data_IF_804618335345
#
_entry.id   IF_804618335345
#
_cell.length_a   1.000
_cell.length_b   1.000
_cell.length_c   1.000
_cell.angle_alpha   90.00
_cell.angle_beta   90.00
_cell.angle_gamma   90.00
#
_symmetry.space_group_name_H-M   'P 1'
#
loop_
_entity.id
_entity.type
_entity.pdbx_description
1 polymer ?
#
# COMPACT_ATOMS: atom_id res chain seq x y z
N UNK A 1 -15.42 -1.48 -21.70
CA UNK A 1 -16.00 -0.12 -20.87
C UNK A 1 -16.04 -0.73 -19.72
N UNK A 2 -16.03 -1.93 -18.85
CA UNK A 2 -15.95 -2.46 -17.81
C UNK A 2 -14.88 -2.29 -17.04
N UNK A 3 -13.67 -1.74 -17.83
CA UNK A 3 -12.36 -1.00 -16.39
C UNK A 3 -12.48 0.04 -15.94
N UNK A 4 -13.39 0.99 -16.56
CA UNK A 4 -13.88 2.34 -15.98
C UNK A 4 -14.06 2.60 -14.44
N UNK A 5 -14.33 1.49 -14.51
CA UNK A 5 -14.97 1.39 -12.63
C UNK A 5 -13.76 1.40 -11.41
N UNK A 6 -12.41 0.97 -11.97
CA UNK A 6 -12.01 0.29 -11.12
C UNK A 6 -10.67 1.40 -10.94
N UNK A 7 -10.30 2.43 -12.22
CA UNK A 7 -9.61 3.42 -12.66
C UNK A 7 -10.13 4.77 -12.55
N UNK A 8 -9.10 5.79 -11.69
CA UNK A 8 -9.34 7.18 -12.24
C UNK A 8 -8.03 7.85 -12.68
N UNK A 9 -8.14 8.96 -13.60
CA UNK A 9 -7.00 8.78 -14.13
C UNK A 9 -6.16 8.24 -15.22
N UNK A 10 -5.20 8.09 -15.10
CA UNK A 10 -4.39 7.21 -16.10
C UNK A 10 -4.30 5.96 -15.25
N UNK A 11 -4.66 4.72 -15.69
CA UNK A 11 -4.93 3.52 -14.29
C UNK A 11 -3.29 2.95 -14.88
N UNK A 12 -3.04 2.83 -13.55
CA UNK A 12 -1.73 1.72 -13.55
C UNK A 12 -2.13 0.45 -13.87
N UNK A 13 -1.84 -0.56 -14.80
CA UNK A 13 -1.86 -1.80 -15.32
C UNK A 13 -1.84 -2.52 -14.36
N UNK A 14 -0.76 -2.90 -13.07
CA UNK A 14 -1.24 -3.65 -12.22
C UNK A 14 -2.49 -3.49 -11.27
N UNK A 15 -3.08 -2.64 -11.08
CA UNK A 15 -3.83 -2.55 -10.76
C UNK A 15 -5.55 -3.13 -11.27
N UNK A 16 -5.49 -2.68 -12.25
CA UNK A 16 -6.78 -3.23 -12.66
C UNK A 16 -6.81 -5.17 -13.48
N UNK A 17 -4.75 -5.48 -13.26
CA UNK A 17 -5.28 -6.92 -13.19
C UNK A 17 -5.41 -7.49 -11.91
N UNK A 18 -5.04 -6.76 -10.78
CA UNK A 18 -5.36 -7.09 -9.39
C UNK A 18 -7.43 -7.16 -9.42
N UNK A 19 -8.03 -6.27 -9.58
CA UNK A 19 -9.19 -6.13 -9.68
C UNK A 19 -10.19 -7.39 -10.59
N UNK A 20 -9.23 -7.32 -11.94
CA UNK A 20 -9.57 -8.15 -12.61
C UNK A 20 -9.44 -9.93 -12.12
N UNK A 21 -8.40 -10.13 -11.71
CA UNK A 21 -8.19 -11.93 -11.05
C UNK A 21 -9.10 -11.57 -9.52
N UNK A 22 -9.55 -10.88 -8.97
CA UNK A 22 -10.55 -10.94 -8.43
C UNK A 22 -11.68 -11.02 -8.55
N UNK A 23 -12.14 -10.56 -9.76
CA UNK A 23 -13.78 -11.00 -10.63
C UNK A 23 -13.84 -12.09 -10.55
N UNK A 24 -12.77 -12.64 -11.31
CA UNK A 24 -12.05 -14.22 -12.02
C UNK A 24 -12.67 -15.52 -10.96
N UNK A 25 -11.94 -15.01 -9.64
CA UNK A 25 -12.24 -15.89 -8.63
C UNK A 25 -13.60 -16.35 -8.13
N UNK A 26 -13.36 -17.85 -7.77
CA UNK A 26 -14.82 -18.05 -7.31
C UNK A 26 -14.92 -17.64 -5.38
N UNK A 27 -16.04 -17.89 -5.38
CA UNK A 27 -15.68 -17.62 -3.89
C UNK A 27 -14.92 -18.83 -2.91
N UNK A 28 -14.87 -18.05 -1.87
CA UNK A 28 -13.37 -18.62 -1.55
C UNK A 28 -12.40 -18.85 -2.39
N UNK A 29 -12.26 -18.38 -3.63
CA UNK A 29 -10.66 -18.82 -4.20
C UNK A 29 -9.79 -17.72 -3.58
N UNK A 30 -8.49 -18.41 -3.83
CA UNK A 30 -7.37 -17.69 -3.04
C UNK A 30 -6.56 -16.66 -4.06
N UNK A 31 -6.26 -15.89 -3.49
CA UNK A 31 -5.57 -15.28 -4.35
C UNK A 31 -4.52 -14.39 -3.47
N UNK A 32 -2.86 -14.56 -4.83
CA UNK A 32 -1.73 -13.67 -3.68
C UNK A 32 -1.17 -13.39 -4.94
N UNK A 33 -0.47 -11.89 -5.00
CA UNK A 33 -0.13 -11.18 -6.03
C UNK A 33 0.82 -10.30 -5.70
N UNK A 34 2.23 -10.55 -6.21
CA UNK A 34 3.08 -9.57 -5.80
C UNK A 34 3.08 -8.28 -6.63
N UNK A 35 3.50 -7.01 -5.85
CA UNK A 35 3.04 -5.50 -6.45
C UNK A 35 3.72 -4.73 -6.02
N UNK A 36 3.82 -3.75 -6.37
CA UNK A 36 4.95 -2.30 -5.85
C UNK A 36 3.46 -2.12 -4.73
N UNK A 37 3.79 -1.45 -3.83
CA UNK A 37 3.56 -0.46 -2.53
C UNK A 37 2.45 0.43 -2.47
N UNK A 38 2.72 1.19 -3.88
CA UNK A 38 2.14 2.43 -4.01
C UNK A 38 0.58 2.13 -4.10
N UNK A 39 0.29 1.25 -4.21
CA UNK A 39 -1.80 1.06 -4.44
C UNK A 39 -2.05 1.42 -3.30
N UNK A 40 -1.71 1.14 -2.03
CA UNK A 40 -2.21 0.90 -0.63
C UNK A 40 -2.24 2.34 -0.48
N UNK A 41 -1.58 3.06 -0.79
CA UNK A 41 -1.62 4.77 -0.06
C UNK A 41 -2.27 5.85 -1.35
N UNK A 42 -1.72 5.54 -2.98
CA UNK A 42 -1.82 6.12 -3.91
C UNK A 42 -3.31 6.72 -4.08
N UNK A 43 -3.54 8.23 -4.33
CA UNK A 43 -4.79 8.61 -4.37
C UNK A 43 -5.53 8.03 -5.86
N UNK A 44 -4.38 7.79 -6.54
CA UNK A 44 -5.13 6.88 -8.08
C UNK A 44 -5.58 5.38 -8.11
N UNK A 45 -5.29 4.96 -6.89
CA UNK A 45 -5.98 3.36 -6.37
C UNK A 45 -6.88 3.23 -5.66
N UNK A 46 -7.73 4.46 -4.69
CA UNK A 46 -8.56 4.44 -3.79
C UNK A 46 -9.59 3.34 -4.72
N UNK A 47 -10.45 3.55 -6.08
CA UNK A 47 -11.17 2.67 -6.38
C UNK A 47 -11.10 1.46 -6.11
N UNK A 48 -9.19 0.88 -6.67
CA UNK A 48 -9.13 -0.63 -6.55
C UNK A 48 -8.97 -0.83 -5.19
N UNK A 49 -8.28 0.23 -4.44
CA UNK A 49 -8.44 -0.44 -3.20
C UNK A 49 -9.73 -0.83 -1.96
N UNK A 50 -10.40 -0.01 -2.54
CA UNK A 50 -11.94 -0.08 -1.96
C UNK A 50 -12.71 -1.45 -2.53
N UNK A 51 -12.43 -1.52 -3.87
CA UNK A 51 -12.81 -3.21 -4.38
C UNK A 51 -12.39 -4.22 -3.65
N UNK A 52 -10.72 -4.16 -3.62
CA UNK A 52 -9.98 -5.45 -2.68
C UNK A 52 -10.34 -5.31 -1.18
N UNK A 53 -10.89 -4.53 -0.79
CA UNK A 53 -11.14 -4.19 0.70
C UNK A 53 -12.50 -4.65 0.83
N UNK A 54 -13.17 -4.94 -0.38
CA UNK A 54 -14.66 -5.18 -0.04
C UNK A 54 -14.73 -6.69 -0.58
N UNK A 55 -14.06 -7.17 -1.61
CA UNK A 55 -14.33 -8.52 -2.20
C UNK A 55 -13.31 -9.70 -1.40
N UNK A 56 -12.08 -9.23 -1.19
CA UNK A 56 -11.38 -9.98 -0.27
C UNK A 56 -11.05 -9.72 0.67
N UNK A 57 -11.26 -10.90 1.55
CA UNK A 57 -10.32 -11.56 2.94
C UNK A 57 -9.03 -11.47 3.16
N UNK A 58 -8.41 -10.47 3.32
CA UNK A 58 -6.73 -10.46 3.11
C UNK A 58 -6.14 -11.22 4.57
N UNK A 59 -5.62 -12.13 4.13
CA UNK A 59 -5.28 -12.97 5.28
C UNK A 59 -3.59 -12.46 5.60
N UNK A 60 -2.61 -12.07 4.73
CA UNK A 60 -1.44 -12.26 4.75
C UNK A 60 -0.74 -11.19 3.82
N UNK A 61 0.19 -10.18 4.23
CA UNK A 61 0.96 -9.50 3.80
C UNK A 61 2.34 -9.63 4.09
N UNK A 62 3.25 -9.83 2.86
CA UNK A 62 4.67 -9.82 3.11
C UNK A 62 5.13 -8.47 2.27
N UNK A 63 6.09 -8.08 3.42
CA UNK A 63 6.62 -6.70 2.90
C UNK A 63 8.20 -6.81 2.30
N UNK A 64 8.90 -7.00 1.36
CA UNK A 64 10.28 -7.02 1.17
C UNK A 64 11.39 -6.02 1.45
N UNK A 65 11.73 -5.94 2.62
CA UNK A 65 12.61 -4.72 3.84
C UNK A 65 13.49 -4.00 2.33
N UNK A 66 13.98 -4.41 1.26
CA UNK A 66 15.20 -3.89 0.27
C UNK A 66 14.06 -3.58 -0.95
N UNK A 67 14.36 -2.61 -1.58
CA UNK A 67 13.98 -2.02 -3.14
C UNK A 67 14.82 -2.52 -4.20
N UNK A 68 15.69 -3.41 -3.85
CA UNK A 68 16.80 -3.44 -5.05
C UNK A 68 16.95 -4.55 -5.21
N UNK A 69 16.43 -5.14 -4.03
CA UNK A 69 17.01 -7.26 -4.22
C UNK A 69 15.55 -7.98 -5.24
N UNK A 70 14.51 -7.50 -4.82
CA UNK A 70 13.20 -8.53 -5.76
C UNK A 70 13.20 -8.47 -7.13
N UNK A 71 14.27 -7.20 -7.63
CA UNK A 71 14.35 -7.04 -9.27
C UNK A 71 15.69 -7.45 -9.73
N UNK A 72 16.48 -7.76 -9.26
CA UNK A 72 17.81 -7.97 -9.79
C UNK A 72 18.14 -8.08 -10.74
N UNK A 73 19.15 -6.92 -10.99
CA UNK A 73 19.41 -6.70 -12.67
C UNK A 73 18.30 -5.88 -13.30
N UNK A 74 17.35 -5.58 -13.21
CA UNK A 74 16.44 -4.32 -13.34
C UNK A 74 16.70 -3.08 -12.87
N UNK A 75 16.71 -1.78 -13.22
CA UNK A 75 17.15 -0.78 -12.57
C UNK A 75 15.57 -0.45 -12.07
N UNK A 76 15.26 -1.03 -10.96
CA UNK A 76 13.62 -0.98 -10.87
C UNK A 76 13.77 -0.49 -9.10
N UNK A 77 13.76 0.35 -8.89
CA UNK A 77 13.59 0.75 -7.14
C UNK A 77 12.61 1.07 -6.66
N UNK A 78 11.70 -0.04 -6.50
CA UNK A 78 10.45 -0.01 -6.19
C UNK A 78 10.35 -0.87 -5.07
N UNK A 79 9.78 -0.62 -3.44
CA UNK A 79 9.66 -1.44 -2.94
C UNK A 79 8.18 -2.26 -3.50
N UNK A 80 7.93 -3.77 -2.67
CA UNK A 80 7.60 -4.34 -3.37
C UNK A 80 6.79 -5.11 -2.11
N UNK A 81 5.53 -6.19 -2.41
CA UNK A 81 4.84 -6.55 -1.42
C UNK A 81 4.10 -7.73 -1.89
N UNK A 82 3.80 -8.67 -1.17
CA UNK A 82 3.07 -9.85 -1.67
C UNK A 82 1.49 -9.94 -0.62
N UNK A 83 0.23 -10.18 -1.62
CA UNK A 83 -0.90 -10.03 -0.92
C UNK A 83 -1.56 -11.19 -0.97
N UNK A 84 -1.80 -11.79 0.53
CA UNK A 84 -2.70 -13.01 0.42
C UNK A 84 -4.02 -12.74 0.88
N UNK A 85 -4.82 -13.66 0.00
CA UNK A 85 -6.04 -13.51 0.42
C UNK A 85 -7.33 -14.58 0.08
N UNK A 86 -8.34 -14.50 0.51
CA UNK A 86 -9.25 -15.06 -0.28
C UNK A 86 -10.23 -14.18 -0.51
N UNK A 87 -11.26 -14.78 -1.95
CA UNK A 87 -12.31 -13.72 -1.85
C UNK A 87 -13.74 -14.26 -1.17
N UNK A 88 -14.18 -13.61 -0.71
CA UNK A 88 -15.68 -13.36 0.51
C UNK A 88 -15.62 -11.94 1.04
N UNK A 89 -16.70 -12.12 2.00
CA UNK A 89 -17.37 -11.13 2.40
C UNK A 89 -16.70 -11.42 4.20
N UNK A 90 -16.39 -12.28 4.80
CA UNK A 90 -16.25 -12.57 5.92
C UNK A 90 -14.42 -12.15 6.06
N UNK A 91 -14.32 -11.44 6.89
CA UNK A 91 -13.20 -10.41 7.25
C UNK A 91 -12.31 -10.95 8.38
N UNK A 92 -11.61 -11.17 8.48
CA UNK A 92 -10.21 -11.69 9.24
C UNK A 92 -10.16 -10.45 9.83
N UNK A 93 -10.33 -10.70 11.43
CA UNK A 93 -10.39 -10.08 12.79
C UNK A 93 -8.70 -9.32 12.71
N UNK A 94 -8.00 -10.87 12.19
CA UNK A 94 -6.11 -10.50 12.12
C UNK A 94 -5.30 -10.83 10.51
N UNK A 95 -4.80 -9.72 10.89
CA UNK A 95 -4.05 -10.19 9.17
C UNK A 95 -2.61 -10.33 9.97
N UNK A 96 -1.76 -11.56 9.40
CA UNK A 96 -0.76 -11.95 9.11
C UNK A 96 0.14 -11.06 8.95
N UNK A 97 1.53 -10.32 9.16
CA UNK A 97 2.54 -9.43 8.71
C UNK A 97 3.76 -10.02 8.66
N UNK A 98 4.52 -10.45 7.55
CA UNK A 98 5.87 -11.35 7.52
C UNK A 98 6.64 -9.41 6.77
N UNK A 99 8.13 -9.93 7.29
CA UNK A 99 8.85 -8.85 6.94
C UNK A 99 10.07 -9.77 6.05
N UNK A 100 10.37 -10.05 5.03
CA UNK A 100 11.07 -11.04 4.27
C UNK A 100 12.24 -9.40 4.54
N UNK A 101 13.40 -11.03 4.19
CA UNK A 101 14.96 -10.26 3.83
C UNK A 101 15.15 -10.65 2.39
N UNK A 102 16.27 -9.49 2.26
CA UNK A 102 17.22 -9.79 0.79
C UNK A 102 16.91 -10.14 0.32
N UNK A 103 15.46 -9.97 -0.16
CA UNK A 103 14.59 -10.32 -1.76
C UNK A 103 14.50 -11.78 -2.32
N UNK A 104 14.23 -12.84 -0.41
CA UNK A 104 14.17 -13.79 -0.72
C UNK A 104 12.74 -13.77 0.11
N UNK A 105 12.67 -15.17 0.12
CA UNK A 105 10.79 -15.68 0.81
C UNK A 105 11.19 -16.12 2.39
N UNK A 106 12.46 -15.77 2.75
CA UNK A 106 13.27 -15.93 4.14
C UNK A 106 12.06 -14.79 5.17
N UNK A 107 11.29 -15.34 6.01
CA UNK A 107 10.87 -14.60 6.71
C UNK A 107 11.50 -13.92 8.22
N UNK A 108 12.03 -12.87 7.83
CA UNK A 108 13.12 -12.44 8.98
C UNK A 108 12.49 -12.17 10.11
N UNK A 109 10.90 -11.46 10.41
CA UNK A 109 10.22 -10.88 11.25
C UNK A 109 8.88 -11.30 10.70
N UNK A 110 8.05 -11.56 11.92
CA UNK A 110 6.65 -12.42 11.73
C UNK A 110 5.67 -11.56 12.62
N UNK A 111 4.57 -10.93 12.52
CA UNK A 111 3.55 -10.84 13.83
C UNK A 111 2.35 -10.23 13.29
N UNK A 112 1.32 -10.55 13.84
CA UNK A 112 -0.01 -10.65 13.89
C UNK A 112 -0.95 -8.71 14.34
N UNK A 113 -1.62 -8.44 13.51
CA UNK A 113 -1.95 -6.59 13.16
C UNK A 113 -3.38 -7.27 13.36
N UNK A 114 -4.27 -6.38 14.18
CA UNK A 114 -5.52 -6.24 14.17
C UNK A 114 -5.94 -5.65 12.59
N UNK A 115 -7.10 -6.33 11.63
CA UNK A 115 -7.43 -5.87 10.90
C UNK A 115 -8.16 -4.11 10.26
N UNK A 116 -8.31 -3.78 11.75
CA UNK A 116 -8.44 -2.10 11.70
C UNK A 116 -7.36 -1.27 12.00
N UNK A 117 -6.40 -1.60 12.83
CA UNK A 117 -5.22 -1.36 12.51
C UNK A 117 -4.26 -1.00 11.22
N UNK A 118 -4.42 -1.98 9.85
CA UNK A 118 -4.09 -2.12 9.03
C UNK A 118 -4.69 -1.35 7.87
N UNK A 119 -6.29 -1.21 7.86
CA UNK A 119 -7.68 -0.86 6.80
C UNK A 119 -7.87 0.29 7.69
N UNK A 120 -7.37 1.47 7.14
CA UNK A 120 -7.75 2.65 7.90
C UNK A 120 -9.20 3.01 7.76
N UNK A 121 -9.84 3.34 8.26
CA UNK A 121 -11.24 3.85 8.27
C UNK A 121 -11.15 5.71 8.08
N UNK A 122 -11.28 5.70 6.55
CA UNK A 122 -11.50 7.12 5.95
C UNK A 122 -11.76 6.75 4.48
N UNK A 123 -12.05 8.06 3.89
CA UNK A 123 -12.61 7.97 2.45
C UNK A 123 -11.87 7.07 1.10
N UNK A 124 -10.41 7.15 1.80
CA UNK A 124 -9.00 6.73 0.92
C UNK A 124 -8.77 5.45 1.23
N UNK A 125 -9.80 4.86 2.42
CA UNK A 125 -9.37 3.30 2.72
C UNK A 125 -7.91 3.18 2.62
N UNK A 126 -6.73 3.84 3.00
CA UNK A 126 -5.61 3.05 2.79
C UNK A 126 -5.39 1.90 3.54
N UNK A 127 -4.21 0.90 3.23
CA UNK A 127 -3.64 -0.03 3.96
C UNK A 127 -2.52 0.08 4.77
N UNK A 128 -2.53 0.57 5.85
CA UNK A 128 -1.01 0.66 6.44
C UNK A 128 -0.26 -0.57 6.44
N UNK A 129 0.89 -0.24 6.55
CA UNK A 129 2.16 -1.27 6.18
C UNK A 129 3.08 -0.99 7.65
N UNK A 130 2.60 -1.60 8.60
CA UNK A 130 3.48 -1.62 9.41
C UNK A 130 5.04 -2.30 9.43
N UNK A 131 5.91 -1.97 10.13
CA UNK A 131 7.33 -3.17 9.37
C UNK A 131 7.57 -3.58 10.81
N UNK A 132 6.89 -2.96 12.28
CA UNK A 132 7.37 -3.95 13.46
C UNK A 132 5.83 -3.38 14.29
N UNK A 133 6.28 -4.29 15.10
CA UNK A 133 4.82 -3.81 15.85
C UNK A 133 4.86 -2.87 16.93
N UNK A 134 5.76 -1.60 16.67
CA UNK A 134 5.80 -0.71 17.45
C UNK A 134 4.94 0.36 16.85
N UNK A 135 5.20 -0.25 15.67
CA UNK A 135 4.27 0.82 14.00
C UNK A 135 2.73 0.39 14.86
N UNK A 136 2.84 -0.61 14.88
CA UNK A 136 1.30 -0.79 15.32
C UNK A 136 0.38 0.26 16.41
N UNK A 137 1.54 0.37 17.71
CA UNK A 137 1.26 0.96 18.84
C UNK A 137 1.24 2.29 18.47
N UNK A 138 1.97 2.69 17.15
CA UNK A 138 1.70 4.18 16.86
C UNK A 138 0.37 4.37 15.86
N UNK A 139 0.13 3.68 15.20
CA UNK A 139 -1.30 3.44 14.22
C UNK A 139 -2.48 3.64 15.63
N UNK A 140 -2.37 2.92 16.47
CA UNK A 140 -3.62 3.02 17.76
C UNK A 140 -3.67 4.46 18.09
N UNK A 141 -2.24 4.84 18.47
CA UNK A 141 -2.22 6.21 19.06
C UNK A 141 -3.06 7.60 17.75
N UNK A 142 -2.68 7.30 16.84
CA UNK A 142 -3.03 7.76 15.76
C UNK A 142 -4.42 7.73 15.63
N UNK A 143 -5.18 6.61 15.33
CA UNK A 143 -6.27 6.80 15.48
C UNK A 143 -7.51 6.97 16.84
N UNK A 144 -6.81 7.24 17.68
CA UNK A 144 -7.12 7.90 18.60
C UNK A 144 -7.48 9.42 18.59
N UNK A 145 -6.63 9.78 17.53
CA UNK A 145 -6.85 11.74 17.47
C UNK A 145 -8.11 12.24 16.68
N UNK A 146 -8.59 12.69 17.76
CA UNK A 146 -10.16 13.24 16.40
C UNK A 146 -9.37 14.63 15.62
N UNK A 147 -8.55 15.05 15.53
CA UNK A 147 -8.28 15.88 14.90
C UNK A 147 -6.82 15.89 13.95
N UNK A 148 -7.50 16.41 12.24
CA UNK A 148 -6.68 16.35 11.28
C UNK A 148 -5.76 17.41 11.11
N UNK A 149 -5.17 17.45 10.04
CA UNK A 149 -4.29 18.97 9.89
C UNK A 149 -5.32 20.19 9.20
N UNK A 150 -6.22 19.32 8.37
CA UNK A 150 -6.89 20.26 7.88
C UNK A 150 -8.16 20.95 8.87
N UNK A 151 -8.39 20.06 9.91
CA UNK A 151 -9.08 20.61 11.11
C UNK A 151 -8.72 21.61 12.05
N UNK A 152 -7.39 21.38 11.94
CA UNK A 152 -6.62 22.61 12.73
C UNK A 152 -5.92 23.68 12.03
N UNK A 153 -6.43 23.45 11.01
CA UNK A 153 -6.43 25.09 9.97
C UNK A 153 -5.31 25.12 9.01
N UNK A 154 -4.43 23.64 8.98
CA UNK A 154 -3.05 23.28 8.09
C UNK A 154 -3.41 22.73 7.00
N UNK A 155 -2.56 23.19 5.79
CA UNK A 155 -2.93 22.41 4.69
C UNK A 155 -1.65 21.86 3.94
N UNK A 156 -1.31 20.82 3.42
CA UNK A 156 -0.32 20.37 2.83
C UNK A 156 -0.19 20.40 1.58
N UNK A 157 0.74 21.06 1.11
CA UNK A 157 1.06 21.56 -0.57
C UNK A 157 1.89 21.00 -1.01
N UNK A 158 2.15 20.37 -1.98
CA UNK A 158 3.51 19.72 -2.98
C UNK A 158 4.59 21.21 -3.29
N UNK A 159 5.52 22.03 -3.36
CA UNK A 159 6.00 23.36 -3.64
C UNK A 159 6.06 22.75 -5.31
N UNK A 160 6.04 23.74 -5.88
CA UNK A 160 6.00 24.04 -7.59
C UNK A 160 7.28 23.12 -7.87
N UNK A 161 8.92 23.38 -7.31
CA UNK A 161 9.79 22.72 -7.80
C UNK A 161 9.85 21.35 -7.46
N UNK A 162 9.61 20.43 -8.81
CA UNK A 162 9.93 18.84 -8.56
C UNK A 162 11.30 19.02 -8.87
N UNK A 163 13.02 18.29 -8.01
CA UNK A 163 13.96 18.24 -7.61
C UNK A 163 14.47 17.40 -9.08
N UNK A 164 14.20 16.38 -8.93
CA UNK A 164 14.71 15.64 -10.34
C UNK A 164 13.99 16.78 -11.96
N UNK A 165 13.07 16.94 -12.05
CA UNK A 165 13.03 18.26 -13.10
C UNK A 165 13.28 18.90 -12.99
N UNK A 166 14.63 19.86 -11.99
CA UNK A 166 14.73 20.75 -12.17
C UNK A 166 16.85 20.98 -11.80
N UNK A 167 17.19 20.07 -11.81
CA UNK A 167 18.44 19.63 -11.11
C UNK A 167 19.48 20.37 -11.86
N UNK A 168 19.49 21.22 -12.94
CA UNK A 168 20.20 21.83 -13.52
C UNK A 168 20.17 23.15 -12.53
N UNK A 169 19.27 23.66 -12.13
CA UNK A 169 19.13 24.91 -11.24
C UNK A 169 19.20 24.58 -9.70
N UNK A 170 19.60 23.42 -9.55
CA UNK A 170 20.13 23.24 -7.93
C UNK A 170 21.41 22.98 -7.62
N UNK A 171 21.80 23.79 -7.01
CA UNK A 171 23.09 23.63 -6.67
C UNK A 171 23.67 23.13 -4.97
N UNK A 172 25.29 22.25 -4.68
CA UNK A 172 24.66 22.42 -3.42
C UNK A 172 25.62 23.20 -2.63
N UNK A 173 25.86 24.31 -3.17
CA UNK A 173 26.13 25.45 -2.17
C UNK A 173 25.12 26.36 -2.42
N UNK A 174 25.22 27.20 -1.37
CA UNK A 174 24.31 28.47 -1.33
C UNK A 174 25.67 29.53 -1.22
N UNK A 175 25.51 30.52 -2.43
CA UNK A 175 26.74 31.55 -2.35
C UNK A 175 25.55 32.87 -1.49
N UNK A 176 25.57 32.86 -0.59
CA UNK A 176 25.33 33.87 0.39
C UNK A 176 25.88 35.06 0.43
#
# INVERSE_FOLDING_TARGET
TAMKTYVYGQPNLYGLFMAKAIELLCDNGQYIFITPRSWTSGKYFTKVRNFLQKELNIKEIDLFSSRDEVFQGEKVLQETMILYGEKGQIQNEKIKINILKDGTLDTGNSFWAAADQIKFKGSEQYLLLPENENDLKIIDIMSDMTDSFESSGYHFKTGPVVEFRNLEHIHAQTHI
#
